data_IF_071652871724
#
_entry.id   IF_071652871724
#
_cell.length_a   1.000
_cell.length_b   1.000
_cell.length_c   1.000
_cell.angle_alpha   90.00
_cell.angle_beta   90.00
_cell.angle_gamma   90.00
#
_symmetry.space_group_name_H-M   'P 1'
#
loop_
_entity.id
_entity.type
_entity.pdbx_description
1 polymer ?
#
# COMPACT_ATOMS: atom_id res chain seq x y z
N UNK A 1 -37.58 -32.56 31.35
CA UNK A 1 -38.26 -32.45 30.31
C UNK A 1 -37.49 -30.65 29.93
N UNK A 2 -36.36 -30.84 29.05
CA UNK A 2 -35.18 -30.29 28.36
C UNK A 2 -36.81 -28.98 27.10
N UNK A 3 -37.61 -28.32 27.32
CA UNK A 3 -38.29 -27.76 26.19
C UNK A 3 -37.07 -27.71 24.78
N UNK A 4 -37.22 -28.36 23.91
CA UNK A 4 -36.70 -27.98 22.81
C UNK A 4 -37.69 -26.31 21.97
N UNK A 5 -36.99 -25.55 22.21
CA UNK A 5 -36.77 -23.92 21.86
C UNK A 5 -36.62 -24.30 20.07
N UNK A 6 -37.62 -24.36 18.73
CA UNK A 6 -37.33 -24.36 17.48
C UNK A 6 -36.20 -23.91 17.14
N UNK A 7 -35.61 -24.13 17.02
CA UNK A 7 -33.99 -23.86 16.18
C UNK A 7 -34.41 -22.80 15.30
N UNK A 8 -35.27 -22.95 14.48
CA UNK A 8 -35.89 -22.26 13.12
C UNK A 8 -35.82 -20.81 13.52
N UNK A 9 -36.76 -20.56 14.54
CA UNK A 9 -37.04 -18.62 14.79
C UNK A 9 -35.90 -17.82 15.25
N UNK A 10 -35.01 -18.83 16.33
CA UNK A 10 -34.21 -18.13 17.16
C UNK A 10 -33.23 -17.32 15.99
N UNK A 11 -32.88 -18.63 14.80
CA UNK A 11 -31.78 -18.54 13.04
C UNK A 11 -32.40 -17.27 12.68
N UNK A 12 -33.38 -17.52 12.30
CA UNK A 12 -34.02 -16.38 11.40
C UNK A 12 -34.14 -14.83 11.89
N UNK A 13 -34.23 -14.55 13.30
CA UNK A 13 -33.74 -12.89 13.99
C UNK A 13 -32.47 -12.84 14.29
N UNK A 14 -31.39 -13.87 14.53
CA UNK A 14 -29.91 -13.53 14.39
C UNK A 14 -29.93 -13.10 12.96
N UNK A 15 -30.64 -13.90 11.96
CA UNK A 15 -30.32 -13.83 10.35
C UNK A 15 -30.60 -12.27 10.09
N UNK A 16 -31.68 -11.99 10.54
CA UNK A 16 -32.29 -10.64 10.02
C UNK A 16 -31.68 -9.68 10.74
N UNK A 17 -31.34 -9.84 11.91
CA UNK A 17 -30.41 -8.46 13.19
C UNK A 17 -29.14 -8.54 11.99
N UNK A 18 -28.23 -9.82 12.13
CA UNK A 18 -26.94 -9.99 11.07
C UNK A 18 -26.70 -9.19 9.63
N UNK A 19 -27.89 -9.22 8.96
CA UNK A 19 -27.91 -8.71 7.68
C UNK A 19 -28.42 -7.04 7.96
N UNK A 20 -29.18 -6.73 8.80
CA UNK A 20 -29.39 -5.36 9.17
C UNK A 20 -28.05 -4.69 9.81
N UNK A 21 -27.46 -5.19 10.49
CA UNK A 21 -25.87 -4.64 10.86
C UNK A 21 -25.12 -4.68 9.87
N UNK A 22 -25.62 -5.63 9.41
CA UNK A 22 -24.53 -5.23 7.61
C UNK A 22 -24.80 -4.35 6.88
N UNK A 23 -26.04 -4.35 6.60
CA UNK A 23 -27.04 -3.19 5.78
C UNK A 23 -26.53 -1.81 6.40
N UNK A 24 -26.28 -1.60 7.59
CA UNK A 24 -25.91 0.09 8.36
C UNK A 24 -24.29 0.04 7.86
N UNK A 25 -23.53 -0.71 8.22
CA UNK A 25 -21.94 -0.96 7.91
C UNK A 25 -21.76 -0.56 6.53
N UNK A 26 -22.38 -1.48 5.93
CA UNK A 26 -22.14 -0.84 4.08
C UNK A 26 -23.36 0.45 4.29
N UNK A 27 -24.43 0.79 4.27
CA UNK A 27 -24.62 2.53 4.48
C UNK A 27 -23.63 3.25 4.18
N UNK A 28 -22.72 3.34 5.37
CA UNK A 28 -21.60 3.82 5.97
C UNK A 28 -21.10 4.35 5.55
N UNK A 29 -20.36 3.20 5.01
CA UNK A 29 -19.49 3.14 3.70
C UNK A 29 -19.77 3.72 2.72
N UNK A 30 -20.64 4.03 2.23
CA UNK A 30 -21.42 4.19 0.73
C UNK A 30 -21.50 6.00 1.12
N UNK A 31 -22.12 6.52 2.20
CA UNK A 31 -21.91 7.89 2.46
C UNK A 31 -21.12 8.39 2.89
N UNK A 32 -19.92 7.74 3.35
CA UNK A 32 -18.51 8.58 3.18
C UNK A 32 -18.02 8.47 1.65
N UNK A 33 -18.53 7.71 1.57
CA UNK A 33 -17.33 7.15 -0.52
C UNK A 33 -18.48 8.72 -1.28
N UNK A 34 -19.05 8.56 -0.90
CA UNK A 34 -20.30 9.99 -1.72
C UNK A 34 -20.00 10.87 -1.15
N UNK A 35 -19.35 11.53 0.37
CA UNK A 35 -19.13 12.44 0.67
C UNK A 35 -17.72 12.94 0.29
N UNK A 36 -17.08 11.77 0.34
CA UNK A 36 -15.94 12.19 -0.73
C UNK A 36 -15.52 12.97 -1.98
N UNK A 37 -16.35 11.92 -2.33
CA UNK A 37 -16.42 12.37 -4.27
C UNK A 37 -16.89 13.55 -4.52
N UNK A 38 -18.35 14.07 -3.39
CA UNK A 38 -18.80 14.85 -3.89
C UNK A 38 -18.14 16.25 -3.20
N UNK A 39 -17.24 16.02 -2.32
CA UNK A 39 -16.38 17.15 -1.72
C UNK A 39 -15.05 17.63 -2.47
N UNK A 40 -14.83 16.29 -3.46
CA UNK A 40 -13.72 16.28 -4.25
C UNK A 40 -14.16 17.04 -5.27
N UNK A 41 -15.26 16.95 -6.01
CA UNK A 41 -15.55 17.15 -7.08
C UNK A 41 -15.26 18.64 -7.80
N UNK A 42 -15.22 19.72 -7.11
CA UNK A 42 -14.91 21.01 -7.21
C UNK A 42 -13.08 21.25 -7.99
N UNK A 43 -12.84 20.65 -6.88
CA UNK A 43 -11.55 20.38 -7.73
C UNK A 43 -10.86 19.80 -8.95
N UNK A 44 -11.89 18.70 -9.38
CA UNK A 44 -11.98 18.21 -10.42
C UNK A 44 -12.32 19.16 -11.86
N UNK A 45 -13.49 19.39 -11.24
CA UNK A 45 -14.54 20.50 -12.35
C UNK A 45 -13.57 21.83 -12.93
N UNK A 46 -12.55 22.39 -11.37
CA UNK A 46 -12.26 23.49 -12.22
C UNK A 46 -10.32 23.10 -12.85
N UNK A 47 -9.93 21.77 -12.29
CA UNK A 47 -8.65 21.65 -13.37
C UNK A 47 -9.16 20.59 -14.34
N UNK A 48 -9.97 20.10 -14.50
CA UNK A 48 -10.12 18.90 -15.88
C UNK A 48 -9.27 17.89 -15.50
N UNK A 49 -8.69 17.97 -17.00
CA UNK A 49 -7.94 16.68 -17.20
C UNK A 49 -6.47 17.26 -16.83
N UNK A 50 -6.17 18.54 -17.04
CA UNK A 50 -5.09 19.19 -16.18
C UNK A 50 -4.65 19.16 -15.28
N UNK A 51 -5.59 18.38 -14.44
CA UNK A 51 -5.16 18.05 -13.11
C UNK A 51 -4.49 16.90 -12.67
N UNK A 52 -4.37 15.81 -13.74
CA UNK A 52 -3.45 14.89 -13.77
C UNK A 52 -2.35 15.55 -14.74
N UNK A 53 -2.44 16.67 -14.95
CA UNK A 53 -0.74 17.10 -15.72
C UNK A 53 0.00 17.46 -15.20
N UNK A 54 1.65 17.18 -16.13
CA UNK A 54 2.80 17.84 -15.09
C UNK A 54 2.55 18.81 -14.94
N UNK A 55 2.55 19.65 -13.88
CA UNK A 55 2.72 21.00 -13.87
C UNK A 55 3.87 21.39 -12.76
N UNK A 56 4.30 22.46 -12.63
CA UNK A 56 5.62 23.10 -11.67
C UNK A 56 5.27 22.31 -10.38
N UNK A 57 6.01 22.90 -8.99
CA UNK A 57 6.05 22.11 -8.16
C UNK A 57 4.87 22.30 -7.48
N UNK A 58 4.41 20.79 -6.79
CA UNK A 58 2.94 21.11 -6.31
C UNK A 58 2.74 22.03 -5.14
N UNK A 59 3.82 21.93 -3.96
CA UNK A 59 4.20 22.61 -2.66
C UNK A 59 3.42 24.48 -3.03
N UNK A 60 4.26 25.07 -4.14
CA UNK A 60 3.70 26.12 -4.61
C UNK A 60 2.00 25.89 -4.64
N UNK A 61 1.59 25.55 -5.75
CA UNK A 61 0.08 25.17 -6.01
C UNK A 61 -0.25 25.11 -5.09
N UNK A 62 -0.23 23.98 -4.13
CA UNK A 62 -1.14 24.03 -3.11
C UNK A 62 -0.96 25.37 -1.78
N UNK A 63 0.41 25.67 -1.75
CA UNK A 63 0.16 27.44 -0.81
C UNK A 63 -0.62 28.10 -1.73
N UNK A 64 -0.70 28.32 -3.26
CA UNK A 64 -2.06 29.45 -3.45
C UNK A 64 -2.70 29.28 -3.39
N UNK A 65 -3.43 27.70 -3.21
CA UNK A 65 -5.08 27.27 -2.52
C UNK A 65 -5.38 27.42 -2.08
N UNK A 66 -4.17 26.96 -0.62
CA UNK A 66 -4.10 27.56 1.05
C UNK A 66 -4.38 29.18 0.76
N UNK A 67 -3.68 30.01 0.13
CA UNK A 67 -4.07 31.23 0.68
C UNK A 67 -4.95 31.79 -0.45
N UNK A 68 -5.76 31.53 -0.87
CA UNK A 68 -7.45 32.03 -1.83
C UNK A 68 -7.50 32.64 -1.46
N UNK A 69 -8.09 33.62 -1.82
CA UNK A 69 -9.50 34.74 -1.50
C UNK A 69 -10.30 34.34 -0.66
N UNK A 70 -10.75 34.88 0.17
CA UNK A 70 -12.27 34.03 1.12
C UNK A 70 -13.87 34.30 -0.07
N UNK A 71 -13.27 35.15 -0.96
CA UNK A 71 -14.83 35.45 -1.74
C UNK A 71 -14.48 34.17 -2.91
N UNK A 72 -15.73 33.24 -2.55
CA UNK A 72 -16.14 32.49 -3.86
C UNK A 72 -15.53 32.50 -5.14
N UNK A 73 -15.96 33.91 -5.60
CA UNK A 73 -15.86 34.07 -6.91
C UNK A 73 -14.24 34.19 -7.29
N UNK A 74 -13.26 34.39 -6.24
CA UNK A 74 -11.86 34.33 -6.99
C UNK A 74 -11.60 32.76 -5.95
N UNK A 75 -12.08 31.83 -6.01
CA UNK A 75 -11.27 30.60 -5.52
C UNK A 75 -9.99 30.25 -6.13
N UNK A 76 -8.41 30.05 -6.02
CA UNK A 76 -7.93 29.28 -7.00
C UNK A 76 -8.11 27.64 -7.15
N UNK A 77 -8.08 26.86 -8.08
CA UNK A 77 -8.02 25.76 -7.72
C UNK A 77 -7.17 25.02 -8.70
N UNK A 78 -6.03 25.90 -9.53
CA UNK A 78 -5.15 25.16 -10.09
C UNK A 78 -4.18 24.50 -9.39
N UNK A 79 -4.20 23.66 -9.89
CA UNK A 79 -3.40 21.98 -9.55
C UNK A 79 -2.90 21.25 -10.69
N UNK A 80 -1.69 20.60 -10.48
CA UNK A 80 -1.31 19.29 -11.55
C UNK A 80 -0.73 18.44 -10.78
N UNK A 81 -1.50 17.28 -9.93
CA UNK A 81 -1.04 16.35 -9.22
C UNK A 81 -0.29 15.35 -9.72
N UNK A 82 0.00 15.51 -10.86
CA UNK A 82 1.47 14.29 -11.44
C UNK A 82 2.51 13.69 -10.40
N UNK A 83 3.55 14.63 -9.90
CA UNK A 83 4.20 14.54 -8.97
C UNK A 83 3.49 13.48 -7.76
N UNK A 84 2.85 14.10 -7.19
CA UNK A 84 2.28 12.57 -5.78
C UNK A 84 1.74 11.65 -6.96
N UNK A 85 0.56 11.58 -7.97
CA UNK A 85 0.65 10.10 -8.45
C UNK A 85 1.58 9.38 -8.65
N UNK A 86 3.07 10.24 -9.10
CA UNK A 86 4.28 9.55 -9.66
C UNK A 86 4.44 8.90 -8.28
N UNK A 87 5.05 9.92 -7.18
CA UNK A 87 5.39 9.10 -6.24
C UNK A 87 4.73 8.39 -5.44
N UNK A 88 3.63 8.18 -5.61
CA UNK A 88 2.34 7.12 -5.10
C UNK A 88 3.20 5.69 -5.72
N UNK A 89 2.58 5.94 -7.30
CA UNK A 89 3.03 4.64 -7.50
C UNK A 89 4.35 4.27 -7.56
N UNK A 90 5.31 5.26 -7.88
CA UNK A 90 6.77 4.08 -7.89
C UNK A 90 6.92 4.08 -6.17
N UNK A 91 7.01 4.78 -4.99
CA UNK A 91 6.94 4.02 -3.88
C UNK A 91 6.19 2.67 -3.32
N UNK A 92 4.69 3.04 -3.70
CA UNK A 92 3.78 1.83 -3.49
C UNK A 92 4.24 0.38 -4.65
N UNK A 93 4.70 0.93 -5.42
CA UNK A 93 4.88 -0.14 -6.81
C UNK A 93 6.11 -0.86 -6.19
N UNK A 94 7.37 0.00 -6.18
CA UNK A 94 8.42 -0.42 -5.55
C UNK A 94 8.62 -1.11 -4.31
N UNK A 95 7.93 -1.37 -3.43
CA UNK A 95 7.58 -1.84 -2.38
C UNK A 95 6.76 -2.79 -2.38
N UNK A 96 5.81 -2.85 -3.31
CA UNK A 96 5.44 -4.22 -3.83
C UNK A 96 6.12 -5.74 -4.54
N UNK A 97 6.63 -4.92 -5.11
CA UNK A 97 7.52 -5.80 -6.21
C UNK A 97 8.57 -6.30 -4.81
N UNK A 98 9.38 -5.65 -4.42
CA UNK A 98 10.48 -5.92 -3.44
C UNK A 98 9.92 -7.03 -2.11
N UNK A 99 8.26 -6.10 -2.20
CA UNK A 99 7.36 -7.22 -0.64
C UNK A 99 7.04 -8.42 -0.83
N UNK A 100 6.87 -8.44 -2.17
CA UNK A 100 6.69 -9.67 -2.59
C UNK A 100 7.17 -11.08 -3.07
N UNK A 101 8.81 -10.57 -3.30
CA UNK A 101 9.91 -11.47 -3.65
C UNK A 101 10.25 -12.12 -2.09
N UNK A 102 10.59 -10.87 -0.91
CA UNK A 102 11.11 -11.17 -0.48
C UNK A 102 10.01 -12.26 0.79
N UNK A 103 8.48 -11.53 0.72
CA UNK A 103 7.59 -12.35 1.65
C UNK A 103 7.54 -14.19 0.72
N UNK A 104 8.09 -14.05 -0.67
CA UNK A 104 7.80 -15.35 -0.74
C UNK A 104 8.72 -16.74 -0.88
N UNK A 105 9.97 -15.62 -0.70
CA UNK A 105 10.98 -16.10 -0.03
C UNK A 105 11.20 -16.72 1.14
N UNK A 106 10.86 -15.89 2.30
CA UNK A 106 10.62 -16.03 3.61
C UNK A 106 9.55 -17.21 3.89
N UNK A 107 8.22 -16.78 3.38
CA UNK A 107 7.24 -18.01 3.24
C UNK A 107 8.07 -19.61 2.90
N UNK A 108 8.53 -19.49 1.94
CA UNK A 108 9.08 -20.97 1.06
C UNK A 108 10.05 -21.23 2.20
N UNK A 109 11.25 -20.83 2.68
CA UNK A 109 12.04 -20.46 3.91
C UNK A 109 11.47 -21.25 4.89
N UNK A 110 10.18 -20.47 5.59
CA UNK A 110 9.28 -21.17 6.72
C UNK A 110 8.94 -22.49 6.92
N UNK A 111 8.16 -22.56 5.61
CA UNK A 111 7.33 -23.56 5.30
C UNK A 111 8.41 -25.12 4.81
N UNK A 112 9.03 -25.33 3.61
CA UNK A 112 10.07 -25.98 3.11
C UNK A 112 11.00 -26.38 4.14
N UNK A 113 12.12 -25.54 4.33
CA UNK A 113 13.31 -25.41 4.88
C UNK A 113 13.73 -25.58 6.48
N UNK A 114 13.07 -24.31 6.51
CA UNK A 114 13.23 -24.20 8.35
C UNK A 114 12.82 -25.66 9.30
N UNK A 115 13.77 -25.96 9.88
CA UNK A 115 13.41 -26.96 11.07
C UNK A 115 12.44 -26.87 11.82
N UNK A 116 11.31 -27.83 12.66
CA UNK A 116 10.28 -27.44 13.16
C UNK A 116 9.92 -26.52 14.68
N UNK A 117 11.58 -26.44 15.14
CA UNK A 117 11.83 -25.20 16.22
C UNK A 117 11.83 -24.03 15.96
N UNK A 118 12.72 -23.80 14.67
CA UNK A 118 12.54 -22.48 14.09
C UNK A 118 10.86 -21.92 14.05
N UNK A 119 10.36 -23.04 13.16
CA UNK A 119 9.01 -22.51 12.34
C UNK A 119 8.16 -21.75 13.26
N UNK A 120 7.95 -22.35 14.77
CA UNK A 120 7.50 -22.48 15.97
C UNK A 120 7.61 -20.66 16.70
N UNK A 121 9.44 -20.20 16.24
CA UNK A 121 9.42 -19.15 16.28
C UNK A 121 8.95 -17.84 15.67
N UNK A 122 9.46 -18.08 13.98
CA UNK A 122 9.08 -17.48 13.63
C UNK A 122 7.54 -16.83 12.74
N UNK A 123 6.64 -18.03 12.96
CA UNK A 123 5.68 -17.53 12.54
C UNK A 123 4.90 -16.50 13.62
N UNK A 124 5.01 -16.61 14.55
CA UNK A 124 4.20 -15.82 15.78
C UNK A 124 5.01 -14.66 15.67
N UNK A 125 6.55 -14.27 15.82
CA UNK A 125 7.21 -13.11 15.19
C UNK A 125 6.92 -12.39 13.76
N UNK A 126 6.37 -13.10 12.91
CA UNK A 126 5.79 -12.48 11.71
C UNK A 126 4.25 -11.97 11.75
N UNK A 127 3.87 -12.91 12.54
CA UNK A 127 2.70 -12.22 12.83
C UNK A 127 2.48 -10.44 14.17
N UNK A 128 3.41 -10.84 14.59
CA UNK A 128 3.93 -9.84 15.61
C UNK A 128 3.99 -8.70 14.72
N UNK A 129 4.86 -9.12 14.24
CA UNK A 129 5.33 -7.34 13.13
C UNK A 129 4.18 -7.17 12.89
N UNK A 130 3.67 -8.45 11.93
CA UNK A 130 2.22 -7.73 11.05
C UNK A 130 1.25 -6.81 12.36
N UNK A 131 1.25 -6.81 13.16
CA UNK A 131 0.66 -5.78 13.93
C UNK A 131 1.34 -4.79 14.79
N UNK A 132 2.74 -4.69 14.17
CA UNK A 132 2.90 -3.27 14.96
C UNK A 132 3.03 -1.86 13.79
N UNK A 133 2.07 -0.88 15.13
CA UNK A 133 2.00 0.46 14.29
C UNK A 133 2.95 0.69 13.09
N UNK A 134 2.35 1.77 12.39
CA UNK A 134 3.18 2.06 11.17
C UNK A 134 3.97 3.88 11.40
N UNK A 135 3.71 4.03 12.48
CA UNK A 135 4.49 5.03 12.87
C UNK A 135 5.61 4.78 13.91
N UNK A 136 5.41 3.58 14.51
CA UNK A 136 6.87 3.18 14.74
C UNK A 136 8.35 2.78 13.62
N UNK A 137 7.53 2.13 12.38
CA UNK A 137 8.58 1.62 11.20
C UNK A 137 8.58 3.31 10.59
N UNK A 138 7.72 4.50 10.72
CA UNK A 138 8.21 5.68 10.54
C UNK A 138 9.32 6.20 11.13
N UNK A 139 8.80 5.92 12.64
CA UNK A 139 9.85 6.31 13.46
C UNK A 139 11.59 5.61 13.57
N UNK A 140 11.75 4.68 13.10
CA UNK A 140 12.50 3.37 12.93
C UNK A 140 13.63 4.25 11.29
N UNK A 141 12.46 4.58 10.59
CA UNK A 141 12.96 4.98 9.25
C UNK A 141 13.84 6.13 9.82
N UNK A 142 13.08 7.21 10.12
CA UNK A 142 13.58 8.66 10.63
C UNK A 142 15.10 8.53 11.46
N UNK A 143 14.98 7.88 12.53
CA UNK A 143 15.88 7.34 13.06
C UNK A 143 16.94 6.85 12.94
N UNK A 144 17.10 5.55 12.20
CA UNK A 144 18.42 4.49 11.84
C UNK A 144 18.10 4.56 9.91
N UNK A 145 17.22 4.65 9.04
CA UNK A 145 17.77 4.23 7.75
C UNK A 145 17.84 5.73 7.24
N UNK A 146 17.23 6.84 7.55
CA UNK A 146 17.41 8.28 6.84
C UNK A 146 18.83 8.51 7.22
N UNK A 147 19.62 8.93 8.05
CA UNK A 147 21.19 9.47 8.76
C UNK A 147 22.20 8.09 7.95
N UNK A 148 21.58 6.74 7.78
CA UNK A 148 22.25 5.99 7.45
C UNK A 148 22.49 5.88 5.92
N UNK A 149 21.57 6.32 4.90
CA UNK A 149 21.52 6.56 3.89
C UNK A 149 22.25 8.13 3.56
N UNK A 150 21.61 9.29 4.37
CA UNK A 150 22.03 10.42 3.93
C UNK A 150 24.24 10.61 4.46
N UNK A 151 24.15 9.89 5.58
CA UNK A 151 25.66 9.80 5.65
C UNK A 151 26.73 9.12 5.28
N UNK A 152 26.01 7.58 4.76
CA UNK A 152 26.71 6.54 4.25
C UNK A 152 26.75 6.34 2.70
N UNK A 153 25.29 6.42 2.14
CA UNK A 153 24.92 5.98 0.95
C UNK A 153 25.09 7.13 -0.22
N UNK A 154 25.02 8.55 0.25
CA UNK A 154 24.78 9.84 -0.55
C UNK A 154 26.11 10.62 -0.53
N UNK A 155 26.99 10.61 -1.60
CA UNK A 155 28.09 11.25 -1.23
C UNK A 155 28.16 12.99 -1.25
N UNK A 156 29.30 13.30 -0.45
CA UNK A 156 28.86 14.88 -0.34
C UNK A 156 28.91 15.50 -1.87
N UNK A 157 29.97 14.72 -2.41
CA UNK A 157 29.88 15.62 -4.05
C UNK A 157 28.82 15.56 -5.01
N UNK A 158 27.65 14.32 -4.55
CA UNK A 158 26.37 14.15 -5.23
C UNK A 158 25.70 14.92 -4.88
N UNK A 159 25.41 15.54 -3.08
CA UNK A 159 25.08 16.41 -2.28
C UNK A 159 24.68 18.04 -2.93
N UNK A 160 25.91 18.23 -3.03
CA UNK A 160 26.85 19.56 -3.81
C UNK A 160 26.14 20.06 -5.08
N UNK A 161 26.21 18.65 -5.84
CA UNK A 161 25.56 18.57 -7.52
C UNK A 161 24.21 19.17 -7.76
N UNK A 162 23.22 18.93 -6.44
CA UNK A 162 21.91 18.78 -6.99
C UNK A 162 21.42 20.00 -5.34
N UNK A 163 22.22 20.60 -4.70
CA UNK A 163 21.80 21.59 -3.76
C UNK A 163 20.52 22.55 -3.97
N UNK A 164 21.06 22.88 -5.17
CA UNK A 164 20.40 24.19 -5.57
C UNK A 164 19.10 23.36 -6.27
N UNK A 165 18.61 22.63 -6.72
CA UNK A 165 17.38 21.64 -7.20
C UNK A 165 16.52 21.40 -6.21
N UNK A 166 17.56 20.14 -5.56
CA UNK A 166 16.92 19.30 -4.40
C UNK A 166 17.86 18.82 -2.67
N UNK A 167 17.74 19.32 -2.11
CA UNK A 167 18.18 18.74 -0.57
C UNK A 167 18.12 17.23 -0.06
N UNK A 168 19.31 16.31 -0.35
CA UNK A 168 19.26 14.68 -0.07
C UNK A 168 19.98 15.22 0.81
N UNK A 169 18.56 14.98 1.76
CA UNK A 169 19.02 14.71 3.30
C UNK A 169 19.09 13.22 4.11
N UNK A 170 18.87 12.04 2.80
CA UNK A 170 18.57 10.75 3.20
C UNK A 170 17.09 10.77 3.32
N UNK A 171 15.91 11.81 3.68
CA UNK A 171 14.61 11.64 3.46
C UNK A 171 14.49 11.17 1.70
N UNK A 172 14.20 9.79 1.29
CA UNK A 172 14.55 9.30 -0.22
C UNK A 172 13.16 8.22 -0.28
N UNK A 173 13.07 8.33 -2.06
CA UNK A 173 12.15 7.28 -2.35
C UNK A 173 12.43 5.63 -1.66
N UNK A 174 14.23 5.64 -2.14
CA UNK A 174 14.77 4.39 -1.48
C UNK A 174 14.24 4.12 -0.15
N UNK A 175 14.10 5.01 0.74
CA UNK A 175 14.23 4.91 2.29
C UNK A 175 12.53 4.74 2.54
N UNK A 176 11.60 5.35 1.68
CA UNK A 176 10.46 5.12 1.79
C UNK A 176 10.08 3.44 1.21
N UNK A 177 10.55 3.19 0.36
CA UNK A 177 10.24 2.20 -0.25
C UNK A 177 10.74 0.86 0.57
N UNK A 178 12.36 1.08 1.12
CA UNK A 178 12.46 0.04 1.99
C UNK A 178 11.82 0.23 3.29
N UNK A 179 11.17 1.09 3.84
CA UNK A 179 10.51 0.99 5.15
C UNK A 179 9.04 0.55 4.83
N UNK A 180 8.49 0.74 3.51
CA UNK A 180 7.02 -0.12 3.50
C UNK A 180 7.07 -1.03 2.93
N UNK A 181 8.07 -1.70 2.03
CA UNK A 181 8.73 -3.08 1.89
C UNK A 181 8.41 -3.73 3.00
N UNK A 182 8.86 -3.38 4.48
CA UNK A 182 9.29 -4.12 5.94
C UNK A 182 8.10 -3.82 6.20
N UNK A 183 7.56 -3.17 6.08
CA UNK A 183 5.57 -2.79 6.64
C UNK A 183 4.61 -3.87 6.19
N UNK A 184 4.72 -4.09 4.90
CA UNK A 184 4.12 -5.11 4.18
C UNK A 184 4.17 -6.21 4.11
N UNK A 185 5.49 -6.57 4.15
CA UNK A 185 6.25 -8.36 3.93
C UNK A 185 5.46 -9.22 5.04
N UNK A 186 5.27 -8.30 6.19
CA UNK A 186 5.21 -9.85 7.59
C UNK A 186 3.52 -9.81 7.00
N UNK A 187 2.54 -9.43 6.16
CA UNK A 187 1.16 -9.54 5.96
C UNK A 187 1.28 -10.44 5.13
N UNK A 188 2.05 -10.46 3.81
CA UNK A 188 2.14 -11.18 2.86
C UNK A 188 2.93 -12.69 2.98
N UNK A 189 3.75 -12.57 3.66
CA UNK A 189 4.73 -13.97 4.30
C UNK A 189 3.35 -14.73 5.20
N UNK A 190 2.49 -14.09 6.06
CA UNK A 190 1.51 -14.75 6.79
C UNK A 190 0.72 -15.77 5.82
N UNK A 191 0.01 -14.51 5.30
CA UNK A 191 -0.50 -15.83 4.03
C UNK A 191 0.09 -16.21 3.27
N UNK A 192 0.52 -16.30 2.42
CA UNK A 192 1.49 -17.62 1.70
C UNK A 192 1.99 -18.35 2.29
N UNK A 193 2.37 -18.30 4.14
CA UNK A 193 2.72 -19.50 4.77
C UNK A 193 1.49 -20.45 4.55
N UNK A 194 0.27 -19.63 5.00
CA UNK A 194 -0.87 -20.69 5.04
C UNK A 194 -1.43 -21.57 4.32
N UNK A 195 -1.09 -20.42 2.51
CA UNK A 195 -1.35 -21.49 1.64
C UNK A 195 -0.41 -22.32 1.21
N UNK A 196 0.80 -22.15 1.36
CA UNK A 196 1.56 -23.13 0.88
C UNK A 196 1.43 -24.40 2.20
N UNK A 197 1.60 -24.45 3.12
CA UNK A 197 0.88 -25.54 4.10
C UNK A 197 -0.29 -26.28 3.03
N UNK A 198 -1.29 -25.46 2.91
CA UNK A 198 -2.64 -26.13 2.12
C UNK A 198 -2.04 -26.96 0.87
N UNK A 199 -1.21 -26.70 0.61
CA UNK A 199 -0.85 -27.99 -0.54
C UNK A 199 -0.82 -29.54 -0.29
N UNK A 200 -1.46 -30.50 -0.98
CA UNK A 200 -1.54 -31.48 -0.42
C UNK A 200 -0.28 -32.14 -0.50
N UNK A 201 0.47 -32.57 0.52
CA UNK A 201 1.58 -33.70 0.94
C UNK A 201 2.50 -34.41 -0.45
N UNK A 202 1.02 -35.24 -0.76
CA UNK A 202 1.06 -36.48 -1.83
C UNK A 202 1.70 -36.25 -3.40
N UNK A 203 1.58 -34.89 -3.58
CA UNK A 203 2.22 -33.71 -4.65
C UNK A 203 3.41 -33.79 -4.48
N UNK A 204 3.84 -33.26 -3.07
CA UNK A 204 5.13 -33.07 -2.94
C UNK A 204 6.31 -34.62 -2.65
N UNK A 205 5.98 -35.34 -2.47
CA UNK A 205 5.81 -36.87 -2.06
C UNK A 205 5.90 -37.69 -3.41
N UNK A 206 4.65 -37.38 -4.59
CA UNK A 206 4.74 -38.09 -5.68
C UNK A 206 6.41 -37.56 -7.00
N UNK A 207 6.29 -35.94 -6.45
CA UNK A 207 7.64 -35.47 -7.03
C UNK A 207 9.10 -36.42 -6.62
N UNK A 208 9.07 -36.23 -5.61
CA UNK A 208 9.80 -37.09 -4.51
C UNK A 208 10.28 -38.07 -5.47
N UNK A 209 8.89 -39.41 -5.44
CA UNK A 209 9.06 -40.61 -5.86
C UNK A 209 9.88 -40.83 -7.07
N UNK A 210 9.59 -39.66 -7.96
CA UNK A 210 10.07 -39.31 -9.62
C UNK A 210 11.54 -38.52 -9.54
N UNK A 211 12.33 -38.78 -8.50
CA UNK A 211 13.86 -38.47 -8.37
C UNK A 211 14.08 -36.78 -8.43
N UNK A 212 12.70 -35.81 -8.08
CA UNK A 212 12.95 -34.04 -8.25
C UNK A 212 13.34 -34.13 -7.30
N UNK A 213 14.95 -33.02 -6.88
CA UNK A 213 15.20 -32.40 -5.80
C UNK A 213 14.12 -31.27 -4.91
N UNK A 214 14.55 -31.12 -4.37
CA UNK A 214 13.16 -29.81 -3.25
C UNK A 214 13.51 -28.61 -3.96
N UNK A 215 14.07 -28.52 -4.19
CA UNK A 215 14.22 -27.04 -4.85
C UNK A 215 13.12 -26.36 -6.09
N UNK A 216 13.17 -27.43 -6.91
CA UNK A 216 12.92 -28.14 -7.96
C UNK A 216 11.58 -28.01 -7.71
N UNK A 217 11.13 -29.16 -6.79
CA UNK A 217 9.40 -29.64 -6.56
C UNK A 217 8.58 -27.89 -5.71
N UNK A 218 9.40 -27.37 -4.86
CA UNK A 218 8.78 -25.90 -4.48
C UNK A 218 8.32 -25.30 -5.99
N UNK A 219 9.23 -24.72 -6.81
CA UNK A 219 9.06 -23.89 -7.84
C UNK A 219 7.72 -24.78 -8.69
N UNK A 220 7.84 -25.53 -8.82
CA UNK A 220 7.09 -26.79 -10.00
C UNK A 220 5.77 -26.93 -9.71
N UNK A 221 5.82 -27.17 -8.10
CA UNK A 221 4.80 -27.51 -7.62
C UNK A 221 3.82 -26.35 -6.74
N UNK A 222 4.52 -26.07 -5.31
CA UNK A 222 4.31 -25.52 -4.15
C UNK A 222 3.97 -24.25 -5.06
N UNK A 223 4.60 -23.83 -5.67
CA UNK A 223 4.63 -22.39 -5.60
C UNK A 223 3.49 -21.81 -6.56
N UNK A 224 3.35 -22.86 -7.88
CA UNK A 224 2.33 -22.71 -8.91
C UNK A 224 0.95 -23.23 -8.41
N UNK A 225 1.00 -23.78 -7.17
CA UNK A 225 -0.53 -24.00 -6.68
C UNK A 225 -0.77 -22.98 -5.76
N UNK A 226 0.15 -22.15 -5.21
CA UNK A 226 -0.24 -20.98 -4.36
C UNK A 226 -0.19 -19.58 -5.40
N UNK A 227 -0.06 -19.35 -6.45
CA UNK A 227 -0.02 -18.61 -7.65
C UNK A 227 -1.35 -17.51 -7.08
N UNK A 228 -2.83 -18.01 -6.77
CA UNK A 228 -3.69 -17.66 -6.79
C UNK A 228 -3.72 -16.86 -5.23
N UNK A 229 -3.09 -17.43 -4.60
CA UNK A 229 -2.69 -16.50 -2.74
C UNK A 229 -1.64 -15.82 -2.79
N UNK A 230 -0.64 -16.07 -3.96
CA UNK A 230 0.49 -15.06 -3.66
C UNK A 230 -0.02 -13.50 -3.87
N UNK A 231 -1.26 -13.78 -5.74
CA UNK A 231 -1.69 -12.62 -6.04
C UNK A 231 -2.70 -11.92 -4.70
N UNK A 232 -2.82 -12.44 -4.14
CA UNK A 232 -4.34 -12.07 -3.30
C UNK A 232 -3.63 -11.49 -1.91
N UNK A 233 -2.10 -12.03 -1.81
CA UNK A 233 -1.35 -11.69 -0.39
C UNK A 233 -0.70 -10.08 -0.79
N UNK A 234 -0.08 -10.25 -2.38
CA UNK A 234 -0.62 -8.48 -3.27
C UNK A 234 -1.16 -7.83 -3.07
N UNK A 235 -2.17 -7.98 -3.15
CA UNK A 235 -3.26 -7.06 -3.47
C UNK A 235 -3.77 -6.31 -2.13
N UNK A 236 -3.62 -7.57 -0.99
CA UNK A 236 -3.88 -6.70 0.40
C UNK A 236 -3.04 -6.34 0.60
N UNK A 237 -1.30 -6.32 0.59
CA UNK A 237 -0.59 -5.56 0.86
C UNK A 237 -0.53 -4.35 -0.18
N UNK A 238 -0.94 -3.95 -1.27
CA UNK A 238 -1.34 -2.89 -2.07
C UNK A 238 -2.28 -2.20 -1.63
N UNK A 239 -3.43 -2.59 -1.40
CA UNK A 239 -4.29 -1.52 -0.55
C UNK A 239 -3.76 -1.33 0.71
N UNK A 240 -3.45 -1.80 1.61
CA UNK A 240 -2.44 -1.11 2.79
C UNK A 240 -1.60 -0.19 2.51
N UNK A 241 -0.46 -0.45 2.01
CA UNK A 241 0.43 0.33 1.21
C UNK A 241 0.18 1.84 0.70
N UNK A 242 -1.27 1.46 -0.45
CA UNK A 242 -2.07 3.15 -0.75
C UNK A 242 -2.29 3.96 0.35
N UNK A 243 -2.86 3.50 1.04
CA UNK A 243 -3.26 3.77 2.47
C UNK A 243 -2.15 4.18 3.36
N UNK A 244 -1.12 4.19 3.39
CA UNK A 244 -0.01 4.73 4.47
C UNK A 244 0.25 6.23 4.33
N UNK A 245 0.02 6.77 5.04
CA UNK A 245 0.28 8.46 5.01
C UNK A 245 1.18 8.41 6.15
N UNK A 246 0.96 8.54 7.45
CA UNK A 246 1.75 9.20 8.58
C UNK A 246 3.32 8.59 8.22
N UNK A 247 3.49 7.16 8.30
CA UNK A 247 5.11 6.52 7.90
C UNK A 247 5.72 7.13 6.47
N UNK A 248 4.96 7.07 5.78
CA UNK A 248 5.17 7.45 4.35
C UNK A 248 5.98 9.49 4.54
N UNK A 249 5.15 10.36 5.41
CA UNK A 249 5.30 11.98 5.39
C UNK A 249 6.53 11.93 6.58
N UNK A 250 6.62 10.80 6.96
CA UNK A 250 7.98 10.61 7.79
C UNK A 250 9.47 10.62 6.99
N UNK A 251 8.88 9.83 6.41
CA UNK A 251 10.37 9.33 5.57
C UNK A 251 11.13 9.47 4.04
N UNK A 252 9.49 10.14 3.57
CA UNK A 252 9.71 10.26 2.03
C UNK A 252 10.19 11.61 1.72
N UNK A 253 10.12 12.44 2.22
CA UNK A 253 11.04 13.96 2.38
C UNK A 253 10.02 14.69 2.11
N UNK A 254 8.68 14.73 1.64
CA UNK A 254 8.08 15.65 1.25
C UNK A 254 8.03 16.80 0.61
N UNK A 255 8.31 16.64 -0.90
CA UNK A 255 8.71 17.59 -1.54
C UNK A 255 7.53 17.12 -2.94
N UNK A 256 7.05 18.28 -3.16
CA UNK A 256 5.88 18.03 -4.32
C UNK A 256 6.51 18.29 -6.10
N UNK A 257 7.43 17.96 -5.74
CA UNK A 257 8.06 17.46 -7.52
C UNK A 257 8.23 16.35 -7.66
N UNK A 258 8.37 15.55 -9.05
CA UNK A 258 8.44 14.46 -9.30
C UNK A 258 9.73 13.83 -9.52
N UNK A 259 10.22 12.92 -9.08
CA UNK A 259 11.40 12.24 -9.01
C UNK A 259 12.15 12.05 -10.49
N UNK A 260 13.25 12.26 -11.09
CA UNK A 260 13.58 12.31 -12.36
C UNK A 260 14.32 10.91 -12.65
N UNK A 261 13.70 9.71 -13.32
CA UNK A 261 14.97 8.82 -13.71
C UNK A 261 15.65 8.97 -14.61
N UNK A 262 15.75 10.15 -14.96
CA UNK A 262 16.72 10.15 -16.27
C UNK A 262 17.98 10.51 -15.03
N UNK A 263 17.87 11.01 -14.05
CA UNK A 263 19.02 11.54 -13.26
C UNK A 263 20.21 10.15 -12.36
N UNK A 264 19.82 8.79 -13.22
CA UNK A 264 20.73 7.67 -12.92
C UNK A 264 20.18 7.27 -11.56
N UNK A 265 21.47 7.18 -10.71
CA UNK A 265 21.18 6.70 -9.00
C UNK A 265 21.00 7.83 -8.25
N UNK A 266 20.92 9.43 -8.45
CA UNK A 266 20.36 10.10 -7.70
C UNK A 266 18.90 10.14 -7.67
N UNK A 267 18.45 9.46 -8.44
CA UNK A 267 16.92 9.40 -8.60
C UNK A 267 15.90 8.69 -7.38
N UNK A 268 17.37 7.87 -6.80
CA UNK A 268 16.36 7.15 -6.06
C UNK A 268 16.55 7.32 -4.56
N UNK A 269 17.62 8.79 -4.43
CA UNK A 269 18.12 9.41 -3.08
C UNK A 269 17.22 10.23 -3.65
N UNK A 270 16.39 10.93 -4.13
CA UNK A 270 15.17 12.26 -4.29
C UNK A 270 14.04 11.69 -3.51
N UNK A 271 14.30 12.79 -3.00
CA UNK A 271 12.56 13.22 -1.57
C UNK A 271 11.41 12.84 -2.56
N UNK A 272 10.43 12.35 -2.22
CA UNK A 272 9.23 12.52 -2.63
C UNK A 272 7.82 12.49 -1.96
N UNK A 273 6.65 13.05 -2.40
CA UNK A 273 5.67 13.14 -1.89
C UNK A 273 4.16 12.25 -2.17
N UNK A 274 4.41 11.04 -1.32
CA UNK A 274 2.97 10.59 -1.92
C UNK A 274 1.50 11.04 -1.47
N UNK A 275 0.30 10.63 -2.46
CA UNK A 275 -0.90 11.39 -2.13
C UNK A 275 -1.43 11.21 -0.89
N UNK A 276 -0.80 10.21 -0.16
CA UNK A 276 -1.55 10.17 1.42
C UNK A 276 -1.20 10.80 2.10
N UNK A 277 0.47 11.17 1.97
CA UNK A 277 1.45 11.73 3.31
C UNK A 277 0.15 13.26 2.66
N UNK A 278 0.31 13.56 1.52
CA UNK A 278 -0.43 14.90 1.26
C UNK A 278 -1.34 15.36 2.13
N UNK A 279 -1.84 14.68 2.09
CA UNK A 279 -3.29 14.58 2.71
C UNK A 279 -3.14 14.62 4.26
N UNK A 280 -2.18 14.29 5.28
CA UNK A 280 -1.82 13.69 6.44
C UNK A 280 -1.03 15.57 6.71
N UNK A 281 -0.52 16.14 6.04
CA UNK A 281 0.20 16.84 6.42
C UNK A 281 -0.49 18.19 6.00
N UNK A 282 -1.37 17.86 4.87
CA UNK A 282 -2.09 19.61 4.51
C UNK A 282 -3.39 19.10 5.55
N UNK A 283 -3.57 18.48 6.46
CA UNK A 283 -4.92 18.25 7.51
C UNK A 283 -5.46 19.40 8.19
N UNK A 284 -4.14 20.32 8.49
CA UNK A 284 -4.87 21.63 9.45
C UNK A 284 -5.43 22.57 8.34
N UNK A 285 -5.32 22.52 7.10
CA UNK A 285 -5.80 23.70 5.89
C UNK A 285 -7.28 22.48 5.37
N UNK A 286 -7.88 21.69 6.19
CA UNK A 286 -9.03 21.55 5.80
C UNK A 286 -10.58 22.65 5.88
N UNK A 287 -10.36 22.97 6.82
CA UNK A 287 -11.18 24.30 7.14
C UNK A 287 -11.43 25.29 5.96
N UNK A 288 -10.63 25.49 5.23
CA UNK A 288 -10.07 26.02 4.01
C UNK A 288 -10.53 25.63 2.77
N UNK A 289 -11.64 26.07 2.01
CA UNK A 289 -12.58 25.54 1.17
C UNK A 289 -12.32 24.83 -0.09
N UNK A 290 -11.12 25.68 -0.92
CA UNK A 290 -10.41 25.42 -2.01
C UNK A 290 -9.52 24.34 -1.73
N UNK A 291 -8.57 24.25 -0.15
CA UNK A 291 -7.60 23.46 -0.12
C UNK A 291 -8.14 21.98 0.53
N UNK A 292 -9.28 22.26 1.48
CA UNK A 292 -9.89 20.78 2.08
C UNK A 292 -10.57 20.22 0.43
N UNK A 293 -11.08 20.89 -0.06
CA UNK A 293 -11.74 20.45 -1.34
C UNK A 293 -10.69 19.70 -2.01
N UNK A 294 -9.31 20.46 -2.03
CA UNK A 294 -8.31 19.62 -3.12
C UNK A 294 -8.05 18.15 -2.17
N UNK A 295 -7.40 18.43 -1.02
CA UNK A 295 -7.12 17.31 -0.24
C UNK A 295 -8.12 16.10 -0.32
N UNK A 296 -9.94 16.63 -0.29
CA UNK A 296 -10.57 15.50 -0.71
C UNK A 296 -10.47 14.65 -2.19
N UNK A 297 -9.79 15.42 -2.53
CA UNK A 297 -9.58 15.06 -4.33
C UNK A 297 -8.60 13.81 -4.19
N UNK A 298 -7.40 14.05 -3.39
CA UNK A 298 -6.74 13.15 -3.24
C UNK A 298 -7.05 12.20 -2.24
N UNK A 299 -7.86 11.92 -1.29
CA UNK A 299 -8.91 11.22 -0.87
C UNK A 299 -9.39 10.30 -1.88
N UNK A 300 -10.31 10.82 -2.91
CA UNK A 300 -11.14 10.65 -4.26
C UNK A 300 -10.33 9.41 -5.17
N UNK A 301 -9.12 9.94 -5.66
CA UNK A 301 -8.26 9.18 -5.85
C UNK A 301 -7.51 7.96 -5.85
N UNK A 302 -7.35 8.12 -4.41
CA UNK A 302 -6.51 6.84 -3.27
C UNK A 302 -7.80 5.97 -3.45
N UNK A 303 -8.96 6.00 -3.42
CA UNK A 303 -10.46 5.37 -3.03
C UNK A 303 -10.37 4.75 -4.74
N UNK A 304 -10.18 5.23 -5.41
CA UNK A 304 -10.94 4.82 -6.64
C UNK A 304 -9.40 3.66 -7.37
N UNK A 305 -7.91 3.90 -6.58
CA UNK A 305 -6.65 3.29 -6.84
C UNK A 305 -6.87 1.93 -6.00
N UNK A 306 -7.80 2.01 -5.37
CA UNK A 306 -7.85 0.63 -4.15
C UNK A 306 -8.77 -0.32 -4.93
N UNK A 307 -10.10 0.68 -5.60
CA UNK A 307 -10.98 -0.26 -6.01
C UNK A 307 -10.83 -0.83 -7.32
N UNK A 308 -9.68 0.02 -7.96
CA UNK A 308 -8.68 -0.43 -9.46
C UNK A 308 -8.35 -1.61 -8.77
N UNK A 309 -6.98 -1.75 -8.02
CA UNK A 309 -6.46 -3.12 -7.87
C UNK A 309 -7.35 -4.12 -7.25
N UNK A 310 -8.35 -4.00 -6.70
CA UNK A 310 -8.80 -4.77 -5.94
C UNK A 310 -9.73 -5.60 -7.14
N UNK A 311 -10.22 -4.76 -8.04
CA UNK A 311 -11.31 -5.38 -9.37
C UNK A 311 -10.01 -6.18 -10.33
N UNK A 312 -8.58 -5.37 -10.62
CA UNK A 312 -7.78 -6.47 -11.25
C UNK A 312 -7.57 -7.59 -10.67
N UNK A 313 -7.43 -7.67 -9.42
CA UNK A 313 -7.21 -8.96 -8.89
C UNK A 313 -8.39 -10.01 -8.57
N UNK A 314 -9.23 -9.29 -8.81
CA UNK A 314 -10.65 -10.29 -8.42
C UNK A 314 -10.45 -10.88 -10.68
N UNK A 315 -10.18 -10.09 -11.26
CA UNK A 315 -10.04 -10.71 -12.93
C UNK A 315 -8.84 -11.57 -13.10
N UNK A 316 -7.35 -11.31 -12.23
CA UNK A 316 -6.64 -12.14 -12.57
C UNK A 316 -6.42 -13.57 -11.86
N UNK A 317 -7.80 -13.48 -10.77
CA UNK A 317 -8.16 -14.96 -10.55
C UNK A 317 -8.67 -15.62 -10.99
N UNK A 318 -9.26 -14.82 -11.96
CA UNK A 318 -10.31 -15.87 -12.71
C UNK A 318 -9.55 -16.94 -13.43
N UNK A 319 -8.75 -16.72 -14.53
CA UNK A 319 -8.07 -17.98 -15.24
C UNK A 319 -7.60 -19.63 -14.50
N UNK A 320 -7.08 -18.81 -13.01
CA UNK A 320 -6.60 -19.87 -12.12
C UNK A 320 -7.79 -20.92 -11.48
N UNK A 321 -8.69 -20.52 -11.59
CA UNK A 321 -10.40 -20.84 -11.24
C UNK A 321 -10.54 -22.63 -12.12
N UNK A 322 -9.95 -22.29 -13.26
CA UNK A 322 -10.40 -23.32 -14.24
C UNK A 322 -9.01 -25.01 -13.79
N UNK A 323 -8.18 -24.85 -13.35
CA UNK A 323 -7.14 -25.59 -13.22
C UNK A 323 -7.39 -26.51 -11.20
N UNK A 324 -8.77 -26.29 -11.45
CA UNK A 324 -9.68 -26.90 -10.18
C UNK A 324 -8.76 -26.59 -8.98
N UNK A 325 -8.12 -25.42 -8.42
CA UNK A 325 -7.81 -24.52 -7.25
C UNK A 325 -8.47 -23.95 -6.77
N UNK A 326 -9.84 -24.82 -6.23
CA UNK A 326 -10.88 -23.81 -5.53
C UNK A 326 -9.84 -23.90 -4.16
N UNK A 327 -10.34 -23.17 -2.96
CA UNK A 327 -10.28 -23.01 -1.36
C UNK A 327 -11.37 -24.61 -0.75
#
# INVERSE_FOLDING_TARGET
MRRLIPSTLTDTRAERMLGALASVVLLVIVLMVVSVVTKAWPSFAHNGLGWFGSGPNVDHQLGDIFNSPADPAHYVYKLSAWPLLYATALITGGALVCGVVFALLAAIFIVEFAPRPLQRVLEPVVRLLAAVPSVIYGLIGVLVLVPLVGNHLISTQRKESVIYVVQLSGNSLLVAVAILTVMIAPIMIALIVVALRAVPVGWREGSAALGVNRWRTVWTISVRAVRPAIIAAAVLASARALGEAIMLSMVSGSVGFAPNPLDGLTFVFEPARPLASAIVEGSEGFSVKPYGETLYAFGAILLLSSLFLSLGAHYAKRPLRKFGLTP
#
